data_IF_678860077331
#
_entry.id   IF_678860077331
#
_cell.length_a   1.000
_cell.length_b   1.000
_cell.length_c   1.000
_cell.angle_alpha   90.00
_cell.angle_beta   90.00
_cell.angle_gamma   90.00
#
_symmetry.space_group_name_H-M   'P 1'
#
loop_
_entity.id
_entity.type
_entity.pdbx_description
1 polymer ?
#
# COMPACT_ATOMS: atom_id res chain seq x y z
N UNK A 1 -16.32 -17.45 -19.83
CA UNK A 1 -17.58 -17.77 -18.85
C UNK A 1 -18.46 -18.62 -19.84
N UNK A 2 -18.87 -20.24 -19.20
CA UNK A 2 -19.68 -21.00 -19.44
C UNK A 2 -20.81 -20.76 -19.36
N UNK A 3 -22.24 -20.65 -20.54
CA UNK A 3 -23.36 -20.15 -20.22
C UNK A 3 -23.96 -21.47 -19.53
N UNK A 4 -24.91 -21.21 -18.53
CA UNK A 4 -25.73 -21.77 -17.93
C UNK A 4 -24.76 -23.30 -17.29
N UNK A 5 -23.50 -22.39 -15.89
CA UNK A 5 -22.96 -22.87 -15.39
C UNK A 5 -23.18 -22.39 -13.78
N UNK A 6 -24.16 -21.51 -13.62
CA UNK A 6 -24.84 -21.04 -12.73
C UNK A 6 -25.15 -22.16 -11.46
N UNK A 7 -25.03 -22.31 -10.33
CA UNK A 7 -25.56 -22.86 -9.38
C UNK A 7 -26.05 -22.36 -7.96
N UNK A 8 -26.53 -22.87 -7.27
CA UNK A 8 -26.94 -22.11 -5.64
C UNK A 8 -26.23 -23.34 -4.90
N UNK A 9 -25.60 -22.47 -3.66
CA UNK A 9 -25.09 -23.43 -3.02
C UNK A 9 -25.65 -23.17 -1.59
N UNK A 10 -26.50 -24.38 -0.79
CA UNK A 10 -26.88 -23.38 0.86
C UNK A 10 -25.23 -23.40 2.22
N UNK A 11 -25.26 -22.59 2.42
CA UNK A 11 -24.42 -22.43 3.50
C UNK A 11 -24.72 -21.67 5.03
N UNK A 12 -24.20 -22.08 5.50
CA UNK A 12 -24.86 -21.60 7.28
C UNK A 12 -23.55 -20.15 7.04
N UNK A 13 -22.40 -20.11 6.72
CA UNK A 13 -21.26 -18.41 7.05
C UNK A 13 -20.53 -18.32 5.27
N UNK A 14 -20.33 -17.40 5.00
CA UNK A 14 -19.32 -16.90 4.05
C UNK A 14 -18.57 -16.18 4.77
N UNK A 15 -17.23 -16.54 4.40
CA UNK A 15 -16.03 -15.58 4.67
C UNK A 15 -15.25 -15.17 3.38
N UNK A 16 -15.66 -13.75 3.03
CA UNK A 16 -15.14 -13.59 1.52
C UNK A 16 -13.37 -13.40 2.20
N UNK A 17 -12.44 -13.94 1.92
CA UNK A 17 -10.87 -13.84 1.46
C UNK A 17 -10.32 -13.25 0.35
N UNK A 18 -10.59 -12.51 -0.24
CA UNK A 18 -10.06 -11.75 -1.67
C UNK A 18 -9.11 -11.33 -1.58
N UNK A 19 -8.69 -10.76 -0.13
CA UNK A 19 -7.55 -9.46 -0.11
C UNK A 19 -7.52 -8.61 -0.02
N UNK A 20 -7.19 -7.49 0.30
CA UNK A 20 -7.31 -6.10 1.02
C UNK A 20 -6.53 -5.11 -0.21
N UNK A 21 -7.29 -3.97 -0.19
CA UNK A 21 -7.10 -2.74 -0.76
C UNK A 21 -6.26 -1.43 -0.13
N UNK A 22 -5.73 -0.66 -0.39
CA UNK A 22 -5.15 0.49 0.24
C UNK A 22 -6.40 1.35 0.65
N UNK A 23 -6.38 2.38 1.91
CA UNK A 23 -7.29 2.86 2.23
C UNK A 23 -7.47 4.41 1.80
N UNK A 24 -8.62 4.55 0.37
CA UNK A 24 -8.85 5.63 -0.25
C UNK A 24 -8.43 7.03 0.56
N UNK A 25 -9.16 6.97 1.73
CA UNK A 25 -8.85 8.41 2.60
C UNK A 25 -7.97 9.07 2.39
N UNK A 26 -6.48 8.21 2.85
CA UNK A 26 -5.76 8.45 2.75
C UNK A 26 -5.10 9.66 1.29
N UNK A 27 -5.43 9.08 0.07
CA UNK A 27 -5.21 9.24 -1.61
C UNK A 27 -6.13 10.55 -1.24
N UNK A 28 -7.01 10.73 -0.82
CA UNK A 28 -8.00 11.36 -1.43
C UNK A 28 -7.66 12.83 -0.68
N UNK A 29 -7.51 12.78 0.46
CA UNK A 29 -7.25 13.93 1.52
C UNK A 29 -6.43 14.48 1.88
N UNK A 30 -5.24 13.84 1.14
CA UNK A 30 -3.55 14.13 1.37
C UNK A 30 -3.37 14.76 -0.50
N UNK A 31 -3.22 16.32 -0.16
CA UNK A 31 -3.21 16.79 -1.50
C UNK A 31 -1.31 16.90 -1.70
N UNK A 32 -0.81 16.30 -2.94
CA UNK A 32 0.55 16.17 -3.38
C UNK A 32 0.75 14.97 -3.06
N UNK A 33 -0.02 13.81 -2.86
CA UNK A 33 0.34 12.43 -2.17
C UNK A 33 -0.09 11.77 -3.85
N UNK A 34 0.98 10.98 -4.59
CA UNK A 34 0.63 10.61 -5.74
C UNK A 34 0.05 8.77 -5.43
N UNK A 35 -0.44 8.22 -6.22
CA UNK A 35 -0.91 6.80 -6.43
C UNK A 35 -1.20 6.12 -7.33
N UNK A 36 -0.59 4.86 -7.89
CA UNK A 36 -0.59 4.47 -8.97
C UNK A 36 -1.75 3.07 -9.37
N UNK A 37 -2.09 3.15 -10.00
CA UNK A 37 -4.07 2.53 -10.66
C UNK A 37 -4.65 1.51 -9.49
N UNK A 38 -3.79 1.18 -8.82
CA UNK A 38 -4.05 0.40 -7.72
C UNK A 38 -4.41 1.13 -6.32
N UNK A 39 -4.36 2.18 -6.45
CA UNK A 39 -4.41 3.06 -5.01
C UNK A 39 -3.73 2.93 -4.30
N UNK A 40 -2.08 2.52 -4.68
CA UNK A 40 -1.05 2.22 -3.53
C UNK A 40 0.01 3.87 -3.86
N UNK A 41 0.26 3.77 -2.65
CA UNK A 41 1.45 4.97 -2.31
C UNK A 41 2.51 5.00 -3.64
N UNK A 42 3.18 6.22 -4.16
CA UNK A 42 4.11 6.11 -5.61
C UNK A 42 5.24 6.34 -4.44
N UNK A 43 6.02 5.58 -4.12
CA UNK A 43 6.90 6.42 -3.28
C UNK A 43 8.58 5.68 -3.47
N UNK A 44 9.54 6.56 -3.65
CA UNK A 44 10.96 6.05 -4.49
C UNK A 44 11.26 4.64 -3.40
N UNK A 45 12.10 3.50 -4.03
CA UNK A 45 12.41 2.21 -3.93
C UNK A 45 13.14 2.22 -2.88
N UNK A 46 14.38 3.11 -2.52
CA UNK A 46 15.75 2.74 -1.56
C UNK A 46 15.45 4.33 -0.79
N UNK A 47 14.64 5.23 -0.72
CA UNK A 47 14.31 5.95 0.28
C UNK A 47 12.85 5.89 0.95
N UNK A 48 12.07 5.38 0.57
CA UNK A 48 10.63 5.41 0.68
C UNK A 48 9.94 6.84 0.31
N UNK A 49 10.69 8.13 -0.08
CA UNK A 49 10.06 8.93 -0.05
C UNK A 49 8.72 8.88 -1.29
N UNK A 50 8.08 9.64 -0.50
CA UNK A 50 6.47 10.10 -1.59
C UNK A 50 7.12 11.50 -2.27
N UNK A 51 5.84 11.80 -3.31
CA UNK A 51 5.48 12.78 -4.13
C UNK A 51 5.62 14.00 -3.62
N UNK A 52 5.11 14.04 -2.00
CA UNK A 52 5.03 14.79 -0.77
C UNK A 52 6.00 14.92 0.03
N UNK A 53 6.81 16.16 -0.28
CA UNK A 53 7.99 16.39 0.89
C UNK A 53 7.42 16.14 2.43
N UNK A 54 8.96 15.44 2.78
CA UNK A 54 8.99 15.30 3.96
C UNK A 54 7.81 14.08 4.69
N UNK A 55 6.95 13.27 3.40
CA UNK A 55 6.34 12.09 3.71
C UNK A 55 6.95 11.43 2.64
N UNK A 56 6.94 9.85 3.45
CA UNK A 56 7.27 8.60 3.44
C UNK A 56 6.45 7.60 3.59
N UNK A 57 6.63 6.86 2.68
CA UNK A 57 5.70 5.46 3.02
C UNK A 57 6.77 4.08 2.60
N UNK A 58 5.71 2.75 2.89
CA UNK A 58 6.52 1.57 2.56
C UNK A 58 5.57 0.22 2.73
N UNK A 59 6.20 -0.89 2.57
CA UNK A 59 5.34 -2.19 3.08
C UNK A 59 3.83 -1.98 2.03
N UNK A 60 3.18 -2.64 2.26
CA UNK A 60 1.46 -3.13 2.26
C UNK A 60 1.22 -1.98 1.31
N UNK A 61 1.26 -0.29 1.62
CA UNK A 61 0.30 1.04 1.28
C UNK A 61 1.06 1.43 0.08
N UNK A 62 2.93 0.85 -0.45
CA UNK A 62 3.42 1.33 -1.44
C UNK A 62 3.49 -0.12 -2.19
N UNK A 63 3.42 -1.49 -2.11
CA UNK A 63 3.39 -2.75 -3.19
C UNK A 63 2.27 -3.06 -3.46
N UNK A 64 1.15 -3.32 -2.49
CA UNK A 64 0.09 -3.71 -1.99
C UNK A 64 0.46 -5.18 -1.47
N UNK A 65 -0.38 -6.17 -1.29
CA UNK A 65 0.02 -7.56 -0.45
C UNK A 65 1.28 -8.09 -0.31
N UNK A 66 2.09 -7.40 0.31
CA UNK A 66 3.15 -8.39 0.35
C UNK A 66 3.82 -9.21 1.79
N UNK A 67 5.23 -9.31 1.97
CA UNK A 67 5.53 -9.88 3.10
C UNK A 67 6.09 -9.54 4.13
N UNK A 68 6.24 -9.94 5.32
CA UNK A 68 6.57 -8.81 6.55
C UNK A 68 8.18 -8.52 6.36
N UNK A 69 8.96 -9.35 5.75
CA UNK A 69 10.09 -9.27 5.70
C UNK A 69 10.26 -7.98 4.88
N UNK A 70 9.39 -7.35 3.29
CA UNK A 70 9.40 -6.65 2.43
C UNK A 70 9.12 -5.37 3.25
N UNK A 71 8.34 -5.34 4.00
CA UNK A 71 7.51 -4.61 4.86
C UNK A 71 8.57 -3.56 5.92
N UNK A 72 8.96 -4.57 6.34
CA UNK A 72 10.67 -4.54 7.52
C UNK A 72 11.41 -3.84 6.58
N UNK A 73 11.75 -4.44 5.69
CA UNK A 73 12.84 -3.49 4.83
C UNK A 73 12.48 -2.21 4.21
N UNK A 74 11.63 -2.03 4.21
CA UNK A 74 10.94 -0.59 3.07
C UNK A 74 11.17 -0.11 4.66
N UNK A 75 10.61 -0.33 5.64
CA UNK A 75 10.28 0.52 7.13
C UNK A 75 12.03 1.43 7.87
N UNK A 76 12.64 -0.12 7.30
CA UNK A 76 14.14 0.50 7.59
C UNK A 76 14.74 1.42 6.62
N UNK A 77 14.52 1.40 5.41
CA UNK A 77 14.90 2.32 4.46
C UNK A 77 14.42 3.73 4.77
N UNK A 78 13.08 3.89 4.93
CA UNK A 78 12.27 4.94 5.08
C UNK A 78 13.71 6.18 6.79
N UNK A 79 12.75 5.21 7.48
CA UNK A 79 14.05 5.61 9.24
C UNK A 79 15.35 6.01 8.74
N UNK A 80 15.85 5.65 7.82
CA UNK A 80 17.18 6.04 7.52
C UNK A 80 16.81 7.10 6.81
N UNK A 81 16.30 7.33 5.20
CA UNK A 81 15.84 8.49 4.75
C UNK A 81 15.78 9.81 5.63
N UNK A 82 14.39 9.09 6.63
CA UNK A 82 13.77 10.23 7.78
C UNK A 82 15.00 11.34 8.65
N UNK A 83 16.05 9.97 9.18
CA UNK A 83 16.94 10.65 9.58
C UNK A 83 18.07 11.54 8.97
N UNK A 84 18.55 11.03 7.61
CA UNK A 84 19.22 12.30 6.83
C UNK A 84 18.17 12.94 6.31
N UNK A 85 17.12 13.54 6.14
CA UNK A 85 16.35 14.44 5.88
C UNK A 85 16.28 15.50 7.04
N UNK A 86 16.29 15.06 8.56
CA UNK A 86 16.27 15.79 9.60
C UNK A 86 17.34 15.89 9.76
N UNK A 87 18.76 15.91 10.15
CA UNK A 87 19.99 16.31 9.98
C UNK A 87 20.54 17.35 9.48
N UNK A 88 19.78 17.06 8.09
CA UNK A 88 20.49 18.57 7.32
C UNK A 88 19.40 19.79 7.31
N UNK A 89 18.43 19.08 8.14
CA UNK A 89 17.59 20.63 8.33
C UNK A 89 18.04 21.53 9.45
#
# INVERSE_FOLDING_TARGET
EVPGSEFVMDVDTVIMSLGTSPNPLISSTTQGLEINKRRCIVAEEETGLTTKEAVYAGGDAVTGAATVILAMGAGKKAAKAIDEYLQKK
#
